data_IF_836646509888
#
_entry.id   IF_836646509888
#
_cell.length_a   1.000
_cell.length_b   1.000
_cell.length_c   1.000
_cell.angle_alpha   90.00
_cell.angle_beta   90.00
_cell.angle_gamma   90.00
#
_symmetry.space_group_name_H-M   'P 1'
#
loop_
_entity.id
_entity.type
_entity.pdbx_description
1 polymer ?
#
# COMPACT_ATOMS: atom_id res chain seq x y z
N UNK A 1 -11.66 7.90 10.25
CA UNK A 1 -10.93 7.50 11.76
C UNK A 1 -11.23 7.74 12.72
N UNK A 2 -11.48 7.35 13.77
CA UNK A 2 -11.71 8.31 15.47
C UNK A 2 -10.35 7.80 15.74
N UNK A 3 -9.20 8.96 15.44
CA UNK A 3 -8.61 9.14 16.48
C UNK A 3 -8.42 10.65 17.17
N UNK A 4 -8.76 10.89 17.96
CA UNK A 4 -9.24 12.20 19.11
C UNK A 4 -7.66 11.95 19.29
N UNK A 5 -7.15 13.47 19.37
CA UNK A 5 -5.53 13.03 19.94
C UNK A 5 -6.26 14.88 21.21
N UNK A 6 -5.38 14.92 22.12
CA UNK A 6 -5.90 16.11 23.06
C UNK A 6 -4.20 16.42 23.84
N UNK A 7 -4.55 17.66 23.28
CA UNK A 7 -3.42 18.42 24.57
C UNK A 7 -3.61 19.81 25.14
N UNK A 8 -3.52 19.84 26.40
CA UNK A 8 -3.64 21.36 27.16
C UNK A 8 -5.22 21.42 27.17
N UNK A 9 -5.60 22.69 27.74
CA UNK A 9 -7.20 23.53 27.75
C UNK A 9 -7.01 24.40 26.17
N UNK A 10 -7.98 23.87 25.42
CA UNK A 10 -8.03 24.52 24.47
C UNK A 10 -9.00 25.55 24.17
N UNK A 11 -9.98 25.51 25.14
CA UNK A 11 -11.36 26.45 25.61
C UNK A 11 -10.59 27.64 26.03
N UNK A 12 -9.74 27.75 26.97
CA UNK A 12 -8.65 28.75 27.74
C UNK A 12 -8.43 29.46 26.59
N UNK A 13 -7.74 28.84 26.06
CA UNK A 13 -6.77 29.58 24.87
C UNK A 13 -7.12 30.11 24.12
N UNK A 14 -8.43 29.74 23.52
CA UNK A 14 -8.75 30.41 22.14
C UNK A 14 -9.16 31.55 23.15
N UNK A 15 -10.11 31.28 24.48
CA UNK A 15 -10.77 32.49 25.01
C UNK A 15 -9.41 34.10 25.83
N UNK A 16 -7.95 33.31 25.58
CA UNK A 16 -6.95 34.49 26.18
C UNK A 16 -6.59 34.71 24.91
N UNK A 17 -6.86 34.27 23.70
CA UNK A 17 -5.95 35.06 22.51
C UNK A 17 -6.35 36.05 21.81
N UNK A 18 -5.73 37.22 21.54
CA UNK A 18 -5.62 38.56 20.78
C UNK A 18 -7.08 38.27 19.48
N UNK A 19 -6.37 36.91 18.39
CA UNK A 19 -7.17 37.00 17.52
C UNK A 19 -7.56 35.99 17.51
N UNK A 20 -8.75 35.09 16.85
CA UNK A 20 -8.86 34.02 16.37
C UNK A 20 -9.49 34.09 14.93
N UNK A 21 -8.96 32.88 14.21
CA UNK A 21 -9.44 33.21 12.81
C UNK A 21 -10.24 31.57 12.76
N UNK A 22 -11.56 31.23 12.39
CA UNK A 22 -12.13 29.92 11.92
C UNK A 22 -12.60 30.46 10.24
N UNK A 23 -12.49 29.10 9.15
CA UNK A 23 -12.37 28.86 8.46
C UNK A 23 -12.74 26.90 7.96
N UNK A 24 -13.12 26.85 7.08
CA UNK A 24 -13.07 25.76 6.38
C UNK A 24 -12.38 25.18 5.62
N UNK A 25 -11.99 24.41 5.28
CA UNK A 25 -11.13 23.97 3.96
C UNK A 25 -11.54 22.50 3.02
N UNK A 26 -11.68 22.16 1.97
CA UNK A 26 -11.55 21.25 1.22
C UNK A 26 -10.56 20.81 0.52
N UNK A 27 -9.95 19.52 0.40
CA UNK A 27 -9.20 19.15 -0.52
C UNK A 27 -9.97 18.32 -1.89
N UNK A 28 -9.15 18.01 -2.81
CA UNK A 28 -9.57 17.22 -3.98
C UNK A 28 -9.15 15.68 -3.77
N UNK A 29 -9.46 14.69 -4.29
CA UNK A 29 -8.82 13.52 -4.61
C UNK A 29 -7.65 13.62 -5.62
N UNK A 30 -6.65 13.11 -5.62
CA UNK A 30 -5.21 13.03 -6.34
C UNK A 30 -4.20 11.56 -6.21
N UNK A 31 -4.13 11.62 -7.58
CA UNK A 31 -3.39 10.36 -7.92
C UNK A 31 -1.73 10.49 -7.81
N UNK A 32 -1.43 9.65 -7.63
CA UNK A 32 0.07 9.81 -7.25
C UNK A 32 1.26 10.34 -8.34
N UNK A 33 1.05 9.74 -9.42
CA UNK A 33 1.26 10.39 -10.93
C UNK A 33 2.38 9.35 -11.08
N UNK A 34 2.93 8.38 -10.86
CA UNK A 34 3.22 7.42 -11.25
C UNK A 34 3.85 7.25 -12.66
N UNK A 35 4.93 7.29 -13.43
CA UNK A 35 5.31 7.07 -14.74
C UNK A 35 5.06 5.62 -15.37
N UNK A 36 5.72 4.93 -14.50
CA UNK A 36 5.45 3.74 -14.59
C UNK A 36 3.86 2.94 -13.84
N UNK A 37 3.30 2.68 -15.03
CA UNK A 37 1.82 1.18 -14.29
C UNK A 37 2.44 0.13 -13.25
N UNK A 38 1.46 -0.26 -12.26
CA UNK A 38 1.89 -1.51 -11.60
C UNK A 38 1.98 -2.62 -12.57
N UNK A 39 3.08 -3.04 -12.28
CA UNK A 39 3.43 -4.07 -12.79
C UNK A 39 3.97 -5.46 -11.59
N UNK A 40 3.43 -6.78 -12.12
CA UNK A 40 4.00 -7.82 -11.76
C UNK A 40 4.07 -8.55 -12.35
N UNK A 41 4.74 -9.91 -12.47
CA UNK A 41 5.24 -10.57 -13.08
C UNK A 41 5.17 -12.19 -12.20
N UNK A 42 4.69 -13.30 -12.06
CA UNK A 42 4.69 -14.53 -10.81
C UNK A 42 4.63 -15.42 -11.96
N UNK A 43 5.62 -16.60 -11.02
CA UNK A 43 5.96 -17.64 -11.55
C UNK A 43 5.30 -18.73 -10.46
N UNK A 44 3.87 -19.38 -11.15
CA UNK A 44 3.47 -20.65 -9.96
C UNK A 44 4.50 -21.98 -10.09
N UNK A 45 5.47 -22.47 -9.87
CA UNK A 45 6.21 -23.62 -9.99
C UNK A 45 5.42 -25.02 -9.52
N UNK A 46 5.86 -25.89 -10.27
CA UNK A 46 4.80 -27.56 -9.80
C UNK A 46 5.30 -27.88 -8.41
N UNK A 47 6.08 -27.15 -7.98
CA UNK A 47 6.60 -27.57 -6.27
C UNK A 47 5.53 -26.31 -5.00
N UNK A 48 4.54 -25.96 -5.23
CA UNK A 48 3.82 -25.29 -5.05
C UNK A 48 4.70 -23.53 -4.44
N UNK A 49 5.83 -23.63 -4.74
CA UNK A 49 6.73 -21.89 -4.78
C UNK A 49 6.23 -21.40 -5.74
N UNK A 50 6.32 -19.73 -5.23
CA UNK A 50 5.52 -18.99 -6.17
C UNK A 50 6.83 -17.55 -5.30
N UNK A 51 7.55 -17.40 -7.00
CA UNK A 51 7.98 -16.24 -7.29
C UNK A 51 7.32 -15.12 -7.74
N UNK A 52 7.67 -13.72 -7.22
CA UNK A 52 7.02 -12.44 -7.37
C UNK A 52 7.85 -11.87 -7.85
N UNK A 53 8.26 -10.91 -8.93
CA UNK A 53 9.01 -10.11 -9.76
C UNK A 53 8.16 -8.55 -9.39
N UNK A 54 7.73 -7.79 -8.91
CA UNK A 54 6.99 -6.45 -8.78
C UNK A 54 7.75 -5.00 -8.93
N UNK A 55 6.89 -4.16 -9.25
CA UNK A 55 6.97 -3.08 -8.88
C UNK A 55 6.52 -2.28 -7.46
N UNK A 56 7.11 -2.28 -6.32
CA UNK A 56 6.76 -2.07 -5.26
C UNK A 56 7.76 -1.40 -4.41
N UNK A 57 6.64 -0.72 -2.79
CA UNK A 57 7.64 -0.17 -1.89
C UNK A 57 7.52 -0.50 -0.53
N UNK A 58 7.04 -2.00 -0.66
CA UNK A 58 6.60 -2.99 0.49
C UNK A 58 6.59 -4.72 0.21
N UNK A 59 7.89 -4.68 -0.71
CA UNK A 59 7.84 -6.09 -0.64
C UNK A 59 7.38 -7.41 0.52
N UNK A 60 7.48 -6.72 2.04
CA UNK A 60 7.28 -7.75 3.12
C UNK A 60 5.61 -7.39 3.19
N UNK A 61 5.41 -6.18 2.73
CA UNK A 61 3.78 -6.23 2.89
C UNK A 61 3.11 -6.98 1.84
N UNK A 62 3.20 -7.04 0.13
CA UNK A 62 3.29 -8.31 -0.88
C UNK A 62 3.27 -9.29 -0.47
N UNK A 63 4.24 -9.49 0.14
CA UNK A 63 4.55 -11.18 0.44
C UNK A 63 3.94 -11.52 1.44
N UNK A 64 3.12 -10.70 2.23
CA UNK A 64 2.69 -11.04 4.00
C UNK A 64 0.84 -11.17 2.62
N UNK A 65 0.28 -10.34 2.43
CA UNK A 65 -1.18 -9.98 2.25
C UNK A 65 -1.39 -10.89 0.91
N UNK A 66 -0.17 -11.41 0.03
CA UNK A 66 -0.60 -12.23 -1.23
C UNK A 66 -0.92 -13.63 -0.94
N UNK A 67 0.12 -14.12 0.46
CA UNK A 67 -0.31 -15.43 1.13
C UNK A 67 -1.57 -15.31 1.60
N UNK A 68 -2.19 -14.34 2.68
CA UNK A 68 -3.47 -14.43 2.98
C UNK A 68 -4.70 -14.32 1.85
N UNK A 69 -4.42 -13.44 0.72
CA UNK A 69 -5.44 -13.38 -0.38
C UNK A 69 -5.37 -15.36 -1.04
N UNK A 70 -4.47 -15.93 -1.35
CA UNK A 70 -3.78 -17.22 -2.22
C UNK A 70 -4.28 -18.52 -0.95
N UNK A 71 -4.82 -18.01 0.36
CA UNK A 71 -4.33 -19.03 1.13
C UNK A 71 -3.17 -19.66 0.98
N UNK A 72 -2.33 -19.25 0.75
CA UNK A 72 -0.80 -20.45 0.88
C UNK A 72 0.17 -19.84 1.88
N UNK A 73 0.81 -20.91 2.13
CA UNK A 73 2.00 -20.86 3.52
C UNK A 73 3.00 -19.19 2.83
N UNK A 74 3.17 -18.87 4.00
CA UNK A 74 4.09 -17.29 3.46
C UNK A 74 5.79 -17.59 3.02
N UNK A 75 5.51 -19.03 3.58
CA UNK A 75 7.40 -19.56 3.50
C UNK A 75 7.16 -20.17 1.94
N UNK A 76 5.92 -20.13 1.19
CA UNK A 76 5.86 -20.82 -0.87
C UNK A 76 6.10 -19.23 -1.41
N UNK A 77 6.21 -18.17 -0.31
CA UNK A 77 6.15 -16.72 -1.40
C UNK A 77 7.55 -16.24 -1.48
N UNK A 78 7.96 -15.60 -2.55
CA UNK A 78 9.42 -15.25 -2.48
C UNK A 78 8.55 -13.96 -3.64
N UNK A 79 8.91 -12.38 -3.17
CA UNK A 79 9.03 -11.46 -3.20
C UNK A 79 9.98 -10.99 -3.92
N UNK A 80 10.77 -10.36 -4.64
CA UNK A 80 11.65 -9.42 -5.39
C UNK A 80 11.22 -8.26 -6.20
N UNK A 81 11.39 -7.29 -5.35
CA UNK A 81 11.43 -6.08 -5.58
C UNK A 81 12.29 -5.71 -7.01
N UNK A 82 11.71 -5.00 -8.15
CA UNK A 82 12.47 -4.46 -8.92
C UNK A 82 12.68 -2.61 -9.15
N UNK A 83 13.39 -2.63 -10.04
CA UNK A 83 13.30 -0.62 -10.07
C UNK A 83 11.76 -0.22 -10.64
N UNK A 84 11.64 0.61 -9.77
CA UNK A 84 10.71 1.76 -9.56
C UNK A 84 10.45 2.95 -10.34
N UNK A 85 9.29 2.59 -11.19
CA UNK A 85 9.24 4.29 -12.03
C UNK A 85 8.35 5.01 -11.79
N UNK A 86 8.57 5.36 -10.19
CA UNK A 86 7.76 6.51 -9.39
C UNK A 86 6.90 5.28 -8.77
N UNK A 87 6.41 6.15 -7.34
CA UNK A 87 5.51 5.32 -6.05
C UNK A 87 4.45 6.25 -5.69
N UNK A 88 5.33 7.14 -4.62
CA UNK A 88 4.64 8.12 -3.99
C UNK A 88 3.74 7.80 -3.22
N UNK A 89 4.21 6.81 -2.59
CA UNK A 89 2.67 5.76 -1.20
C UNK A 89 2.30 4.84 -2.20
N UNK A 90 1.70 5.18 -3.88
CA UNK A 90 0.56 4.71 -4.74
C UNK A 90 1.07 2.80 -4.82
N UNK A 91 2.29 2.68 -4.58
CA UNK A 91 2.97 1.11 -4.63
C UNK A 91 3.05 0.23 -3.55
N UNK A 92 2.57 0.55 -2.54
CA UNK A 92 2.82 0.22 -0.73
C UNK A 92 1.54 -1.66 -0.55
N UNK A 93 0.83 -1.09 -1.46
CA UNK A 93 -0.57 -1.85 -1.30
C UNK A 93 -0.27 -3.50 -2.53
N UNK A 94 -0.70 -4.35 -2.13
CA UNK A 94 -0.70 -5.55 -3.07
C UNK A 94 -1.97 -5.03 -3.69
N UNK A 95 -1.75 -5.35 -5.33
CA UNK A 95 -2.54 -5.36 -6.36
C UNK A 95 -2.43 -6.14 -7.07
N UNK A 96 -1.87 -6.44 -8.36
CA UNK A 96 -1.38 -7.27 -9.66
C UNK A 96 -0.86 -8.44 -8.81
N UNK A 97 0.11 -8.66 -7.74
CA UNK A 97 0.71 -9.82 -7.46
C UNK A 97 -0.43 -11.34 -7.08
N UNK A 98 -1.47 -10.95 -6.17
CA UNK A 98 -2.35 -12.35 -6.26
C UNK A 98 -2.76 -13.14 -7.55
N UNK A 99 -2.91 -12.18 -8.37
CA UNK A 99 -3.64 -12.53 -9.82
C UNK A 99 -3.05 -12.42 -10.49
N UNK A 100 -1.42 -12.40 -10.83
CA UNK A 100 -0.63 -12.91 -11.58
C UNK A 100 -0.06 -14.23 -11.38
N UNK A 101 -0.14 -14.44 -10.00
CA UNK A 101 0.27 -15.48 -9.06
C UNK A 101 -0.70 -16.83 -9.70
N UNK A 102 -2.23 -16.54 -9.34
CA UNK A 102 -2.80 -17.32 -9.57
C UNK A 102 -3.05 -17.80 -11.54
N UNK A 103 -3.19 -16.61 -12.22
CA UNK A 103 -2.59 -17.08 -13.51
C UNK A 103 -2.01 -18.03 -14.32
N UNK A 104 -0.38 -17.12 -12.89
CA UNK A 104 0.22 -18.73 -13.80
C UNK A 104 0.46 -20.33 -13.04
N UNK A 105 -0.58 -20.06 -12.00
CA UNK A 105 -0.59 -21.77 -11.54
C UNK A 105 -2.02 -22.55 -12.97
N UNK A 106 -2.67 -21.90 -13.32
CA UNK A 106 -4.06 -22.14 -13.98
C UNK A 106 -3.03 -22.59 -15.47
N UNK A 107 -2.12 -22.08 -15.85
CA UNK A 107 -1.34 -22.51 -17.20
C UNK A 107 -0.33 -23.32 -17.00
#
# INVERSE_FOLDING_TARGET
SHNRFEDGDVEKALAESDHVVDREYRTRMVHQGYIEPHSSTAMWNSDDTIQIYTSTQGAFGVRSLTSQVLAVPLSSIRVTPLEIGGGFGGKTVIYLDPVAAVLSRKT
#
